data_IF_034568704114
#
_entry.id   IF_034568704114
#
_cell.length_a   1.000
_cell.length_b   1.000
_cell.length_c   1.000
_cell.angle_alpha   90.00
_cell.angle_beta   90.00
_cell.angle_gamma   90.00
#
_symmetry.space_group_name_H-M   'P 1'
#
loop_
_entity.id
_entity.type
_entity.pdbx_description
1 polymer ?
#
# COMPACT_ATOMS: atom_id res chain seq x y z
N UNK A 1 11.05 -11.40 3.74
CA UNK A 1 9.50 -11.67 3.80
C UNK A 1 9.55 -12.69 2.70
N UNK A 2 9.00 -14.02 2.35
CA UNK A 2 8.46 -14.73 1.50
C UNK A 2 8.01 -13.57 0.72
N UNK A 3 7.39 -14.35 -1.53
CA UNK A 3 6.66 -13.73 -2.03
C UNK A 3 4.99 -13.64 -1.74
N UNK A 4 4.57 -14.49 -1.11
CA UNK A 4 3.21 -14.64 -0.33
C UNK A 4 3.02 -13.44 0.25
N UNK A 5 4.28 -12.78 1.27
CA UNK A 5 3.75 -12.07 2.61
C UNK A 5 4.19 -10.62 1.56
N UNK A 6 4.41 -10.25 0.70
CA UNK A 6 5.05 -9.33 0.19
C UNK A 6 3.65 -9.05 -0.99
N UNK A 7 2.85 -10.46 -1.46
CA UNK A 7 1.42 -10.01 -2.33
C UNK A 7 0.61 -9.71 -1.15
N UNK A 8 0.39 -10.52 -0.25
CA UNK A 8 -0.53 -9.81 0.62
C UNK A 8 -0.47 -8.44 1.29
N UNK A 9 0.63 -8.18 1.53
CA UNK A 9 1.06 -6.83 1.74
C UNK A 9 0.16 -5.78 0.81
N UNK A 10 0.75 -5.72 -0.38
CA UNK A 10 0.71 -5.27 -1.81
C UNK A 10 -1.24 -5.37 -2.26
N UNK A 11 -1.56 -6.57 -1.84
CA UNK A 11 -3.00 -6.49 -2.07
C UNK A 11 -3.48 -5.72 -0.91
N UNK A 12 -3.60 -5.59 0.25
CA UNK A 12 -3.85 -4.67 1.33
C UNK A 12 -3.85 -3.58 1.20
N UNK A 13 -2.43 -2.96 0.34
CA UNK A 13 -2.52 -1.21 0.35
C UNK A 13 -3.54 -0.91 -0.85
N UNK A 14 -3.72 -1.50 -1.69
CA UNK A 14 -4.82 -1.55 -2.98
C UNK A 14 -5.80 -1.72 -2.34
N UNK A 15 -6.09 -2.56 -1.98
CA UNK A 15 -7.46 -2.57 -1.22
C UNK A 15 -7.97 -1.29 -0.37
N UNK A 16 -7.46 -0.61 0.37
CA UNK A 16 -7.50 0.29 1.68
C UNK A 16 -7.12 1.58 0.64
N UNK A 17 -6.42 1.85 -0.50
CA UNK A 17 -6.58 2.72 -1.25
C UNK A 17 -8.37 2.95 -2.14
N UNK A 18 -8.04 1.73 -3.08
CA UNK A 18 -9.52 1.18 -3.91
C UNK A 18 -10.58 1.97 -2.35
N UNK A 19 -10.72 1.24 -1.11
CA UNK A 19 -12.12 1.95 -0.54
C UNK A 19 -11.63 3.27 -0.23
N UNK A 20 -11.02 4.22 0.17
CA UNK A 20 -10.52 5.38 0.59
C UNK A 20 -11.18 6.07 -0.98
N UNK A 21 -10.66 5.59 -2.28
CA UNK A 21 -10.62 6.87 -3.29
C UNK A 21 -12.04 6.22 -4.08
N UNK A 22 -12.47 5.39 -4.33
CA UNK A 22 -13.55 4.88 -4.72
C UNK A 22 -13.23 4.23 -6.29
N UNK A 23 -14.29 3.57 -7.01
CA UNK A 23 -14.02 4.28 -8.54
C UNK A 23 -14.41 5.42 -9.55
N UNK A 24 -13.41 5.07 -10.73
CA UNK A 24 -13.52 6.48 -11.31
C UNK A 24 -12.68 7.47 -11.13
N UNK A 25 -11.23 7.34 -10.43
CA UNK A 25 -10.40 8.43 -10.82
C UNK A 25 -9.81 8.04 -11.85
N UNK A 26 -8.44 9.23 -11.44
CA UNK A 26 -7.16 8.67 -13.07
C UNK A 26 -6.29 7.46 -12.04
N UNK A 27 -5.54 7.02 -13.20
CA UNK A 27 -4.94 6.05 -12.28
C UNK A 27 -3.59 6.41 -11.80
N UNK A 28 -2.74 7.82 -12.32
CA UNK A 28 -1.70 8.57 -11.66
C UNK A 28 -2.44 8.69 -10.18
N UNK A 29 -3.78 9.03 -10.09
CA UNK A 29 -4.26 9.13 -8.33
C UNK A 29 -3.83 7.86 -7.47
N UNK A 30 -4.15 6.70 -8.12
CA UNK A 30 -4.04 5.65 -7.60
C UNK A 30 -3.04 5.20 -7.62
N UNK A 31 -1.39 5.35 -8.54
CA UNK A 31 -0.09 5.56 -7.79
C UNK A 31 0.33 5.75 -6.85
N UNK A 32 -0.24 7.10 -6.81
CA UNK A 32 0.76 8.46 -6.01
C UNK A 32 0.41 7.37 -4.92
N UNK A 33 -1.04 7.09 -4.12
CA UNK A 33 -1.46 6.51 -3.47
C UNK A 33 -0.98 5.39 -2.62
N UNK A 34 -1.10 4.44 -3.78
CA UNK A 34 -0.39 3.39 -3.49
C UNK A 34 0.93 3.50 -3.07
N UNK A 35 1.58 4.39 -3.46
CA UNK A 35 3.33 4.49 -3.44
C UNK A 35 3.15 4.81 -1.53
N UNK A 36 2.46 5.93 -1.66
CA UNK A 36 2.42 6.44 0.02
C UNK A 36 1.77 5.12 0.86
N UNK A 37 1.47 4.47 1.18
CA UNK A 37 0.81 3.24 1.04
C UNK A 37 1.41 2.53 1.85
N UNK A 38 2.49 1.79 0.36
CA UNK A 38 3.57 1.14 0.40
C UNK A 38 4.43 1.41 1.57
N UNK A 39 5.27 2.52 1.03
CA UNK A 39 6.36 3.71 1.85
C UNK A 39 6.00 3.72 3.45
N UNK A 40 4.78 4.07 3.59
CA UNK A 40 4.67 4.05 5.34
C UNK A 40 4.29 2.92 5.91
N UNK A 41 4.34 1.84 5.29
CA UNK A 41 3.97 0.43 5.67
C UNK A 41 5.51 0.09 5.56
N UNK A 42 6.50 0.52 5.30
CA UNK A 42 7.88 0.05 5.31
C UNK A 42 8.70 0.57 6.34
N UNK A 43 8.30 2.14 6.74
CA UNK A 43 8.87 2.69 7.44
C UNK A 43 7.90 2.55 8.70
N UNK A 44 7.02 2.12 9.29
CA UNK A 44 6.86 1.47 10.29
C UNK A 44 6.95 0.46 10.88
N UNK A 45 7.52 -0.32 9.68
CA UNK A 45 8.15 -1.60 10.28
C UNK A 45 9.83 -1.96 10.34
N UNK A 46 9.73 -0.49 10.13
CA UNK A 46 11.52 -0.29 10.46
C UNK A 46 11.44 0.44 11.82
N UNK A 47 10.56 0.90 12.10
CA UNK A 47 10.77 1.36 13.50
C UNK A 47 9.93 0.94 14.62
N UNK A 48 9.23 -0.44 14.44
CA UNK A 48 9.16 -1.38 15.22
C UNK A 48 10.04 -2.47 15.49
N UNK A 49 11.32 -2.35 14.99
CA UNK A 49 12.88 -3.14 15.41
C UNK A 49 13.69 -2.59 16.68
N UNK A 50 13.20 -0.94 16.53
CA UNK A 50 14.18 -0.16 18.02
C UNK A 50 13.57 -0.43 19.10
#
# INVERSE_FOLDING_TARGET
>A
MTENEITDTIIGCAIKVHRNLGPGLLESAYQECLFYENVHLLEYRLDSVY
#
